data_IF_309167084551
#
_entry.id   IF_309167084551
#
_cell.length_a   1.000
_cell.length_b   1.000
_cell.length_c   1.000
_cell.angle_alpha   90.00
_cell.angle_beta   90.00
_cell.angle_gamma   90.00
#
_symmetry.space_group_name_H-M   'P 1'
#
loop_
_entity.id
_entity.type
_entity.pdbx_description
1 polymer ?
#
# COMPACT_ATOMS: atom_id res chain seq x y z
N UNK A 1 26.94 76.93 -30.42
CA UNK A 1 27.19 75.58 -30.56
C UNK A 1 26.18 75.00 -29.15
N UNK A 2 24.79 74.07 -29.09
CA UNK A 2 24.88 73.89 -28.13
C UNK A 2 23.79 72.83 -28.31
N UNK A 3 24.82 71.92 -27.04
CA UNK A 3 24.81 70.42 -27.00
C UNK A 3 23.76 70.23 -25.95
N UNK A 4 22.69 69.91 -25.98
CA UNK A 4 21.67 69.11 -25.47
C UNK A 4 22.18 67.70 -25.40
N UNK A 5 22.11 66.96 -23.77
CA UNK A 5 22.57 66.03 -23.41
C UNK A 5 21.05 65.40 -23.12
N UNK A 6 20.75 64.24 -24.02
CA UNK A 6 19.68 63.69 -23.58
C UNK A 6 20.06 62.32 -22.80
N UNK A 7 19.44 62.41 -21.46
CA UNK A 7 19.83 61.29 -20.34
C UNK A 7 18.33 60.35 -20.71
N UNK A 8 19.23 58.89 -20.70
CA UNK A 8 18.29 57.77 -21.13
C UNK A 8 17.90 57.18 -19.66
N UNK A 9 17.05 57.12 -19.10
CA UNK A 9 16.03 56.92 -18.17
C UNK A 9 16.11 54.96 -18.29
N UNK A 10 17.01 54.30 -17.55
CA UNK A 10 16.57 52.68 -17.94
C UNK A 10 15.93 52.35 -16.95
N UNK A 11 14.85 52.07 -16.74
CA UNK A 11 14.05 51.60 -15.81
C UNK A 11 14.05 50.02 -15.90
N UNK A 12 14.86 49.37 -14.83
CA UNK A 12 15.23 48.06 -14.58
C UNK A 12 13.72 47.84 -13.43
N UNK A 13 13.34 47.11 -14.59
CA UNK A 13 11.96 45.88 -14.29
C UNK A 13 12.88 45.31 -13.34
N UNK A 14 12.30 45.02 -12.02
CA UNK A 14 12.94 44.22 -11.41
C UNK A 14 11.49 42.92 -10.96
N UNK A 15 11.93 42.18 -11.98
CA UNK A 15 11.49 40.36 -11.80
C UNK A 15 11.85 40.34 -10.48
N UNK A 16 10.64 40.00 -9.52
CA UNK A 16 11.06 38.97 -8.13
C UNK A 16 10.31 37.66 -8.71
N UNK A 17 11.07 36.65 -8.18
CA UNK A 17 10.96 35.26 -8.39
C UNK A 17 9.92 35.19 -7.65
N UNK A 18 8.61 35.17 -8.22
CA UNK A 18 7.88 34.07 -7.29
C UNK A 18 8.67 32.93 -6.90
N UNK A 19 8.80 32.81 -5.33
CA UNK A 19 9.27 31.73 -4.82
C UNK A 19 7.90 30.82 -5.11
N UNK A 20 7.92 29.86 -5.37
CA UNK A 20 7.16 28.96 -5.47
C UNK A 20 7.31 28.21 -3.90
N UNK A 21 7.17 28.29 -2.89
CA UNK A 21 7.47 27.60 -1.63
C UNK A 21 7.14 26.14 -1.63
N UNK A 22 8.23 25.26 -2.13
CA UNK A 22 8.35 23.97 -1.93
C UNK A 22 8.09 23.42 -0.85
N UNK A 23 7.05 22.97 -0.27
CA UNK A 23 6.82 22.29 0.29
C UNK A 23 7.72 21.35 0.87
N UNK A 24 8.05 21.73 2.29
CA UNK A 24 9.70 20.41 2.84
C UNK A 24 8.66 19.33 2.83
N UNK A 25 9.15 18.06 2.60
CA UNK A 25 8.78 16.72 3.11
C UNK A 25 7.90 16.47 4.45
N UNK A 26 9.44 17.40 5.27
CA UNK A 26 9.02 17.63 6.45
C UNK A 26 7.47 17.97 6.70
N UNK A 27 7.08 19.49 6.12
CA UNK A 27 5.88 19.59 6.61
C UNK A 27 5.12 19.32 5.74
N UNK A 28 5.21 18.21 4.51
CA UNK A 28 4.01 17.49 4.30
C UNK A 28 3.76 16.45 5.67
N UNK A 29 5.08 15.89 5.55
CA UNK A 29 4.72 14.55 6.72
C UNK A 29 3.70 15.77 8.42
N UNK A 30 3.87 16.39 8.50
CA UNK A 30 3.44 16.87 9.57
C UNK A 30 2.06 17.18 9.42
N UNK A 31 1.84 17.73 7.89
CA UNK A 31 -0.19 18.13 7.70
C UNK A 31 -0.63 16.76 7.30
N UNK A 32 -0.17 15.67 6.68
CA UNK A 32 -0.72 14.63 6.58
C UNK A 32 -0.94 13.60 8.03
N UNK A 33 0.19 13.82 9.18
CA UNK A 33 -0.32 13.29 10.41
C UNK A 33 -1.33 13.87 11.14
N UNK A 34 -1.46 15.44 11.24
CA UNK A 34 -2.57 16.17 11.65
C UNK A 34 -3.41 16.15 11.02
N UNK A 35 -3.71 15.18 9.92
CA UNK A 35 -5.31 14.76 9.49
C UNK A 35 -5.75 13.82 10.15
N UNK A 36 -5.19 12.30 10.76
CA UNK A 36 -5.10 11.35 10.96
C UNK A 36 -6.73 11.21 11.68
N UNK A 37 -6.61 11.98 12.96
CA UNK A 37 -7.80 12.39 14.15
C UNK A 37 -8.64 12.26 13.36
N UNK A 38 -8.92 13.58 12.35
CA UNK A 38 -9.67 13.99 11.19
C UNK A 38 -10.67 13.00 10.60
N UNK A 39 -9.50 12.02 10.23
CA UNK A 39 -10.28 10.95 9.05
C UNK A 39 -10.32 9.59 9.82
N UNK A 40 -10.00 9.72 10.93
CA UNK A 40 -10.45 8.67 12.26
C UNK A 40 -12.00 9.12 12.73
N UNK A 41 -12.09 10.02 12.58
CA UNK A 41 -14.00 10.95 13.15
C UNK A 41 -14.56 10.66 11.85
N UNK A 42 -14.13 11.12 10.59
CA UNK A 42 -15.26 10.99 9.89
C UNK A 42 -15.65 9.77 9.30
N UNK A 43 -14.36 8.53 9.44
CA UNK A 43 -14.38 6.87 9.09
C UNK A 43 -15.47 6.28 10.29
N UNK A 44 -15.44 6.75 11.29
CA UNK A 44 -16.51 6.65 12.51
C UNK A 44 -17.81 7.31 12.28
N UNK A 45 -18.07 8.08 11.99
CA UNK A 45 -19.03 8.87 11.27
C UNK A 45 -20.12 8.07 9.92
N UNK A 46 -19.09 8.04 9.39
CA UNK A 46 -19.79 6.63 8.08
C UNK A 46 -20.20 5.42 8.56
N UNK A 47 -19.02 4.98 9.19
CA UNK A 47 -19.07 3.79 9.83
C UNK A 47 -20.59 3.29 10.87
N UNK A 48 -20.73 4.32 11.45
CA UNK A 48 -22.38 4.59 11.89
C UNK A 48 -23.41 4.57 11.23
N UNK A 49 -23.08 5.42 10.37
CA UNK A 49 -24.35 5.41 9.01
C UNK A 49 -24.48 4.21 8.29
N UNK A 50 -24.23 3.44 8.68
CA UNK A 50 -23.77 2.50 7.80
C UNK A 50 -23.07 2.53 6.28
N UNK A 51 -22.89 3.50 6.33
CA UNK A 51 -22.01 3.87 4.63
C UNK A 51 -20.63 3.37 4.89
N UNK A 52 -20.72 1.91 4.83
CA UNK A 52 -19.14 1.54 4.69
C UNK A 52 -18.21 1.70 3.47
N UNK A 53 -18.69 2.09 2.50
CA UNK A 53 -17.99 2.07 1.31
C UNK A 53 -17.00 3.79 0.85
N UNK A 54 -17.92 4.22 2.18
CA UNK A 54 -17.55 5.87 2.19
C UNK A 54 -16.45 5.88 3.62
N UNK A 55 -16.60 5.11 4.47
CA UNK A 55 -15.82 4.91 5.75
C UNK A 55 -14.24 4.42 5.18
N UNK A 56 -14.50 3.43 4.12
CA UNK A 56 -12.89 2.90 4.01
C UNK A 56 -11.81 3.89 3.55
N UNK A 57 -12.12 4.72 2.68
CA UNK A 57 -11.09 5.97 2.22
C UNK A 57 -10.74 6.70 3.31
N UNK A 58 -11.71 6.71 4.51
CA UNK A 58 -11.21 7.84 5.57
C UNK A 58 -10.70 6.86 6.57
N UNK A 59 -10.80 5.43 6.93
CA UNK A 59 -10.14 4.81 7.57
C UNK A 59 -8.72 3.84 6.72
N UNK A 60 -8.47 3.88 5.37
CA UNK A 60 -7.55 3.58 4.85
C UNK A 60 -6.36 4.63 5.00
N UNK A 61 -7.02 6.02 4.99
CA UNK A 61 -5.90 7.19 5.36
C UNK A 61 -5.39 7.01 6.83
N UNK A 62 -6.52 7.08 8.02
CA UNK A 62 -5.97 6.57 9.39
C UNK A 62 -5.44 5.68 9.39
N UNK A 63 -4.80 4.63 8.69
CA UNK A 63 -4.26 3.14 8.48
C UNK A 63 -2.91 3.73 8.23
N UNK A 64 -2.73 4.15 6.87
CA UNK A 64 -1.96 4.24 6.23
C UNK A 64 -0.94 5.31 7.37
N UNK A 65 -1.69 6.35 7.38
CA UNK A 65 -0.50 7.76 8.11
C UNK A 65 -0.50 7.48 9.54
N UNK A 66 -1.24 6.42 10.37
CA UNK A 66 -0.89 6.19 12.00
C UNK A 66 0.41 5.96 11.94
N UNK A 67 0.43 4.25 10.39
CA UNK A 67 1.50 3.75 10.82
C UNK A 67 2.97 4.15 10.19
N UNK A 68 2.92 5.27 9.26
CA UNK A 68 3.63 6.24 8.33
C UNK A 68 4.76 7.36 9.78
N UNK A 69 3.57 7.69 10.17
CA UNK A 69 3.62 8.92 11.61
C UNK A 69 4.61 8.31 12.19
N UNK A 70 4.47 6.52 13.07
CA UNK A 70 4.78 6.45 14.21
C UNK A 70 6.06 6.08 13.51
N UNK A 71 6.48 5.49 12.32
CA UNK A 71 7.49 4.89 12.08
C UNK A 71 8.67 6.30 11.70
N UNK A 72 7.83 7.44 11.27
CA UNK A 72 8.50 8.63 11.45
C UNK A 72 8.79 9.81 12.92
N UNK A 73 8.24 9.19 13.83
CA UNK A 73 7.90 9.98 14.91
C UNK A 73 8.90 11.34 15.18
N UNK A 74 10.48 11.36 14.87
CA UNK A 74 10.93 12.02 15.64
C UNK A 74 10.71 13.14 14.74
N UNK A 75 10.94 13.37 13.12
CA UNK A 75 9.96 14.01 12.54
C UNK A 75 8.65 14.76 12.26
N UNK A 76 7.44 13.89 13.10
CA UNK A 76 6.67 14.11 12.76
C UNK A 76 5.72 15.06 13.90
N UNK A 77 6.26 15.20 14.69
CA UNK A 77 6.30 15.82 16.04
C UNK A 77 4.53 15.83 16.87
N UNK A 78 4.30 14.29 16.23
CA UNK A 78 3.18 14.09 16.97
C UNK A 78 3.07 13.15 18.10
N UNK A 79 2.30 13.31 18.93
CA UNK A 79 2.53 12.85 20.24
C UNK A 79 2.61 11.22 20.05
N UNK A 80 3.23 10.52 20.76
CA UNK A 80 3.32 9.05 20.48
C UNK A 80 2.60 8.13 19.72
N UNK A 81 2.31 7.72 18.55
CA UNK A 81 1.21 6.87 18.49
C UNK A 81 1.87 5.45 18.51
N UNK A 82 0.97 4.45 19.13
CA UNK A 82 1.39 3.37 19.75
C UNK A 82 1.06 2.14 18.51
N UNK A 83 1.63 1.17 18.54
CA UNK A 83 1.65 -0.13 18.01
C UNK A 83 -0.04 -0.58 18.24
N UNK A 84 -0.75 0.13 19.06
CA UNK A 84 -2.41 -0.15 19.51
C UNK A 84 -3.11 0.41 18.31
N UNK A 85 -2.73 2.18 17.81
CA UNK A 85 -3.29 2.75 17.13
C UNK A 85 -2.95 2.46 15.56
N UNK A 86 -2.21 2.21 15.36
CA UNK A 86 -1.98 1.17 14.35
C UNK A 86 -2.81 -0.04 13.84
N UNK A 87 -2.70 -0.88 14.91
CA UNK A 87 -4.05 -2.01 15.11
C UNK A 87 -5.08 -1.40 15.25
N UNK A 88 -5.77 -0.59 15.79
CA UNK A 88 -6.98 -0.04 15.78
C UNK A 88 -7.43 0.63 14.39
N UNK A 89 -6.64 1.26 13.49
CA UNK A 89 -6.59 1.97 12.19
C UNK A 89 -7.06 0.97 11.86
N UNK A 90 -5.82 -0.59 11.15
CA UNK A 90 -5.81 -1.40 10.36
C UNK A 90 -7.36 -2.33 10.82
N UNK A 91 -7.94 -2.59 11.68
CA UNK A 91 -9.05 -2.91 12.21
C UNK A 91 -10.23 -2.41 11.79
N UNK A 92 -10.23 -0.96 11.90
CA UNK A 92 -11.51 -0.14 11.81
C UNK A 92 -11.48 -0.23 9.64
N UNK A 93 -10.47 -0.40 9.08
CA UNK A 93 -10.71 -0.77 7.54
C UNK A 93 -10.87 -2.18 7.56
N UNK A 94 -10.56 -2.96 8.44
CA UNK A 94 -11.45 -4.19 8.21
C UNK A 94 -12.39 -4.68 8.64
N UNK A 95 -13.61 -3.96 9.47
CA UNK A 95 -14.49 -4.16 10.19
C UNK A 95 -15.54 -3.73 8.40
N UNK A 96 -15.27 -2.35 7.86
CA UNK A 96 -15.69 -2.03 7.30
C UNK A 96 -15.88 -2.76 5.77
N UNK A 97 -14.60 -3.38 5.54
CA UNK A 97 -14.49 -4.67 4.32
C UNK A 97 -15.55 -5.90 5.00
N UNK A 98 -15.39 -6.31 6.15
CA UNK A 98 -16.52 -7.29 6.61
C UNK A 98 -17.74 -6.92 6.83
N UNK A 99 -18.31 -5.44 6.92
CA UNK A 99 -19.67 -5.57 6.75
C UNK A 99 -20.19 -5.12 5.64
N UNK A 100 -19.24 -4.89 4.38
CA UNK A 100 -19.53 -4.83 2.64
C UNK A 100 -19.62 -5.97 2.58
N UNK A 101 -19.58 -6.99 3.26
CA UNK A 101 -19.44 -8.37 2.70
C UNK A 101 -18.48 -9.16 1.77
N UNK A 102 -16.95 -8.26 2.07
CA UNK A 102 -15.88 -8.48 1.43
C UNK A 102 -14.74 -9.67 2.85
N UNK A 103 -15.12 -10.77 3.21
CA UNK A 103 -14.30 -10.97 3.87
C UNK A 103 -12.85 -11.56 3.65
N UNK A 104 -12.56 -11.51 2.76
CA UNK A 104 -11.23 -12.15 2.40
C UNK A 104 -9.87 -10.60 2.34
N UNK A 105 -10.70 -9.40 2.24
CA UNK A 105 -10.17 -7.73 2.02
C UNK A 105 -10.13 -7.32 3.78
N UNK A 106 -11.01 -7.95 4.64
CA UNK A 106 -11.41 -7.70 5.91
C UNK A 106 -9.96 -8.65 6.78
N UNK A 107 -9.97 -9.86 6.56
CA UNK A 107 -8.72 -10.61 6.86
C UNK A 107 -7.47 -10.14 6.80
N UNK A 108 -7.06 -9.25 5.27
CA UNK A 108 -5.94 -9.13 4.56
C UNK A 108 -5.76 -7.67 5.77
N UNK A 109 -6.79 -7.13 6.06
CA UNK A 109 -6.61 -5.78 7.06
C UNK A 109 -6.20 -6.33 8.52
N UNK A 110 -6.63 -7.59 8.72
CA UNK A 110 -6.59 -7.47 10.27
C UNK A 110 -4.97 -8.19 10.10
N UNK A 111 -4.65 -9.08 9.37
CA UNK A 111 -3.34 -10.11 9.28
C UNK A 111 -2.03 -9.19 9.15
N UNK A 112 -2.21 -7.44 8.70
CA UNK A 112 -1.71 -6.57 8.58
C UNK A 112 -0.44 -6.33 10.71
N UNK A 113 -1.35 -6.78 11.58
CA UNK A 113 -1.11 -6.88 13.28
C UNK A 113 -1.69 -7.95 13.58
N UNK A 114 -0.90 -9.33 13.26
CA UNK A 114 -1.70 -10.63 13.64
C UNK A 114 -1.53 -10.86 15.22
N UNK A 115 -0.90 -10.59 15.91
CA UNK A 115 -0.21 -10.18 17.28
C UNK A 115 -1.16 -8.84 18.35
N UNK A 116 -1.92 -8.41 17.21
CA UNK A 116 -2.79 -7.57 18.09
C UNK A 116 -3.78 -8.41 18.87
N UNK A 117 -4.70 -8.36 20.26
CA UNK A 117 -5.59 -8.61 20.56
C UNK A 117 -6.82 -8.34 19.93
N UNK A 118 -6.94 -7.32 19.46
CA UNK A 118 -8.15 -6.93 18.61
C UNK A 118 -8.40 -7.24 16.96
N UNK A 119 -6.81 -7.39 16.60
CA UNK A 119 -6.95 -8.45 14.92
C UNK A 119 -7.08 -10.13 15.30
N UNK A 120 -6.76 -10.70 16.18
CA UNK A 120 -6.73 -12.19 16.92
C UNK A 120 -8.47 -12.18 17.22
N UNK A 121 -9.42 -10.97 17.73
CA UNK A 121 -9.98 -11.33 18.03
C UNK A 121 -11.25 -10.86 16.92
N UNK A 122 -10.91 -10.05 15.52
CA UNK A 122 -11.79 -10.28 14.76
C UNK A 122 -11.47 -11.13 13.69
N UNK A 123 -10.10 -11.99 13.45
CA UNK A 123 -10.10 -12.70 12.93
C UNK A 123 -10.78 -13.94 12.86
N UNK A 124 -11.20 -14.52 14.11
CA UNK A 124 -11.53 -15.44 15.21
C UNK A 124 -13.40 -15.28 14.72
N UNK A 125 -13.61 -13.93 14.79
CA UNK A 125 -15.37 -13.57 13.97
C UNK A 125 -15.56 -13.87 12.52
N UNK A 126 -14.67 -13.71 12.22
CA UNK A 126 -14.90 -13.62 10.42
C UNK A 126 -15.56 -15.17 10.03
N UNK A 127 -16.11 -14.98 9.20
CA UNK A 127 -16.53 -15.93 8.29
C UNK A 127 -16.17 -15.92 7.11
N UNK A 128 -15.06 -16.77 6.68
CA UNK A 128 -14.54 -16.85 5.55
C UNK A 128 -15.19 -17.76 4.12
N UNK A 129 -15.42 -17.39 3.16
CA UNK A 129 -15.89 -18.23 2.22
C UNK A 129 -15.26 -19.58 1.89
N UNK A 130 -15.92 -20.63 1.62
CA UNK A 130 -14.88 -21.90 1.36
C UNK A 130 -14.16 -21.76 0.22
N UNK A 131 -13.38 -21.78 0.59
CA UNK A 131 -12.08 -21.70 -0.71
C UNK A 131 -12.69 -23.07 -1.75
N UNK A 132 -12.86 -22.41 -3.05
CA UNK A 132 -12.96 -22.75 -4.90
C UNK A 132 -11.97 -23.48 -4.93
N UNK A 133 -11.86 -24.33 -6.05
CA UNK A 133 -10.98 -24.95 -6.89
C UNK A 133 -10.15 -23.66 -7.94
N UNK A 134 -10.47 -22.80 -7.85
CA UNK A 134 -10.63 -21.94 -9.14
C UNK A 134 -9.25 -20.75 -8.67
N UNK A 135 -7.98 -20.64 -9.40
CA UNK A 135 -6.71 -19.69 -8.86
C UNK A 135 -6.73 -18.51 -9.32
N UNK A 136 -8.07 -18.21 -10.02
CA UNK A 136 -8.03 -16.89 -10.66
C UNK A 136 -8.40 -16.12 -8.80
N UNK A 137 -7.83 -14.34 -9.64
CA UNK A 137 -7.95 -13.67 -8.36
C UNK A 137 -7.07 -12.74 -8.00
N UNK A 138 -7.35 -11.68 -7.21
CA UNK A 138 -6.40 -10.82 -6.95
C UNK A 138 -5.53 -11.39 -5.53
N UNK A 139 -4.44 -11.38 -5.60
CA UNK A 139 -3.70 -12.04 -4.22
C UNK A 139 -2.63 -10.89 -3.57
N UNK A 140 -2.54 -10.46 -2.33
CA UNK A 140 -1.96 -9.60 -1.48
C UNK A 140 -1.18 -9.94 -1.07
N UNK A 141 0.16 -9.30 -0.53
CA UNK A 141 0.86 -9.06 0.75
C UNK A 141 1.32 -7.75 1.25
N UNK A 142 1.78 -7.45 2.70
CA UNK A 142 1.68 -5.91 2.57
C UNK A 142 3.15 -5.10 2.44
N UNK A 143 2.78 -4.36 1.79
CA UNK A 143 3.75 -3.50 0.80
C UNK A 143 4.50 -2.42 2.37
N UNK A 144 4.32 -1.85 3.13
CA UNK A 144 3.85 -1.01 4.68
C UNK A 144 3.02 -0.18 4.38
N UNK A 145 2.70 0.57 5.27
CA UNK A 145 1.78 1.37 5.58
C UNK A 145 0.13 1.26 4.91
N UNK A 146 -0.23 0.14 4.84
CA UNK A 146 -1.57 -0.33 4.47
C UNK A 146 -1.86 -0.29 2.94
N UNK A 147 -0.83 -0.42 2.20
CA UNK A 147 -0.21 -0.84 0.97
C UNK A 147 0.11 -2.00 0.20
N UNK A 148 -0.26 -2.23 -0.62
CA UNK A 148 0.06 -3.75 -0.96
C UNK A 148 0.52 -3.96 -2.11
N UNK A 149 1.49 -5.40 -2.35
CA UNK A 149 2.11 -6.08 -3.13
C UNK A 149 1.09 -7.32 -3.71
N UNK A 150 0.85 -6.68 -4.75
CA UNK A 150 -0.54 -7.61 -5.51
C UNK A 150 0.04 -8.73 -6.42
N UNK A 151 -0.19 -9.80 -6.70
CA UNK A 151 -0.36 -10.67 -7.70
C UNK A 151 -1.96 -11.21 -7.82
N UNK A 152 -1.94 -11.01 -9.80
CA UNK A 152 -3.47 -10.90 -10.04
C UNK A 152 -2.97 -12.28 -11.23
N UNK A 153 -4.17 -13.09 -11.11
CA UNK A 153 -4.56 -14.21 -11.78
C UNK A 153 -5.86 -14.43 -12.82
N UNK A 154 -5.01 -14.58 -13.88
CA UNK A 154 -6.50 -14.36 -14.74
C UNK A 154 -6.18 -16.08 -15.47
N UNK A 155 -7.24 -16.64 -16.08
CA UNK A 155 -7.63 -17.86 -16.52
C UNK A 155 -7.35 -17.54 -18.69
N UNK A 156 -6.71 -18.36 -19.03
CA UNK A 156 -7.09 -18.48 -20.51
C UNK A 156 -7.27 -19.63 -20.74
N UNK A 157 -7.29 -20.02 -22.15
CA UNK A 157 -7.78 -20.99 -22.88
C UNK A 157 -6.76 -22.63 -22.46
N UNK A 158 -5.53 -21.68 -22.28
CA UNK A 158 -4.43 -22.99 -22.39
C UNK A 158 -4.06 -22.47 -20.88
N UNK A 159 -3.88 -21.96 -20.00
CA UNK A 159 -2.74 -21.57 -18.95
C UNK A 159 -3.65 -20.60 -17.68
N UNK A 160 -2.74 -20.24 -17.09
CA UNK A 160 -2.56 -19.19 -16.21
C UNK A 160 -1.96 -18.40 -16.81
N UNK A 161 -2.36 -16.47 -16.82
CA UNK A 161 -2.07 -15.50 -16.71
C UNK A 161 -1.37 -15.09 -15.16
N UNK A 162 -0.21 -14.81 -14.98
CA UNK A 162 0.28 -14.28 -13.31
C UNK A 162 0.92 -13.10 -13.61
N UNK A 163 0.33 -11.88 -13.06
CA UNK A 163 1.38 -10.40 -12.87
C UNK A 163 1.21 -10.18 -11.60
N UNK A 164 2.63 -9.47 -11.09
CA UNK A 164 2.60 -9.09 -10.13
C UNK A 164 3.40 -7.59 -10.17
N UNK A 165 2.80 -6.82 -9.38
CA UNK A 165 3.17 -5.18 -8.81
C UNK A 165 3.67 -5.50 -7.32
N UNK A 166 4.88 -5.10 -7.21
CA UNK A 166 5.47 -4.57 -6.05
C UNK A 166 5.86 -3.38 -5.74
N UNK A 167 5.44 -3.23 -4.21
CA UNK A 167 6.17 -1.49 -3.97
C UNK A 167 7.24 -1.51 -2.69
N UNK A 168 7.75 -0.65 -2.65
CA UNK A 168 8.87 -0.22 -1.77
C UNK A 168 8.31 0.92 -1.09
N UNK A 169 8.22 1.37 0.24
CA UNK A 169 7.85 2.65 0.72
C UNK A 169 9.42 2.68 1.58
N UNK A 170 10.16 3.88 1.21
CA UNK A 170 10.79 4.34 2.03
C UNK A 170 10.55 5.02 3.13
N UNK A 171 11.45 5.80 3.89
CA UNK A 171 11.83 6.49 5.17
C UNK A 171 10.14 7.98 4.58
N UNK A 172 10.05 8.45 3.61
CA UNK A 172 9.01 9.36 3.14
C UNK A 172 8.28 9.16 2.00
N UNK A 173 8.29 7.37 2.19
CA UNK A 173 7.51 6.96 0.66
C UNK A 173 5.75 7.45 0.31
N UNK A 174 5.28 7.55 1.98
CA UNK A 174 3.89 8.34 0.98
C UNK A 174 3.64 9.72 0.50
N UNK A 175 4.90 10.35 0.79
CA UNK A 175 4.97 11.57 -0.24
C UNK A 175 5.86 11.79 -1.28
N UNK A 176 7.37 10.94 -1.16
CA UNK A 176 7.73 10.90 -2.36
C UNK A 176 7.38 9.82 -3.58
N UNK A 177 6.75 8.81 -3.11
CA UNK A 177 6.16 7.57 -3.72
C UNK A 177 7.61 6.52 -4.02
N UNK A 178 6.50 5.15 -3.92
CA UNK A 178 6.84 4.27 -3.67
C UNK A 178 8.13 3.78 -5.02
N UNK A 179 9.13 3.17 -4.62
CA UNK A 179 9.71 2.20 -5.75
C UNK A 179 9.08 1.15 -6.39
N UNK A 180 9.03 0.65 -7.45
CA UNK A 180 8.16 -0.27 -7.91
C UNK A 180 8.58 -1.00 -8.67
N UNK A 181 8.14 -2.18 -9.29
CA UNK A 181 8.99 -3.69 -9.30
C UNK A 181 7.44 -4.22 -10.13
N UNK A 182 7.54 -4.96 -11.53
CA UNK A 182 6.62 -5.78 -11.54
C UNK A 182 7.00 -7.04 -12.59
N UNK A 183 6.22 -8.07 -12.68
CA UNK A 183 6.70 -9.31 -13.79
C UNK A 183 5.43 -9.75 -14.10
N UNK A 184 5.21 -10.20 -15.08
CA UNK A 184 4.56 -11.22 -15.43
C UNK A 184 5.11 -12.70 -16.19
N UNK A 185 4.47 -13.93 -15.79
CA UNK A 185 4.72 -15.30 -16.19
C UNK A 185 3.54 -15.86 -16.22
N UNK A 186 3.61 -17.42 -16.83
CA UNK A 186 2.31 -18.38 -16.90
C UNK A 186 2.55 -19.20 -16.13
N UNK A 187 1.39 -20.20 -15.77
CA UNK A 187 1.46 -21.46 -15.51
C UNK A 187 0.21 -22.11 -16.08
N UNK A 188 0.31 -23.47 -16.79
CA UNK A 188 -0.32 -24.41 -17.06
C UNK A 188 -1.16 -24.75 -16.44
N UNK A 189 -2.61 -25.10 -16.63
CA UNK A 189 -3.56 -25.72 -16.16
C UNK A 189 -3.50 -26.51 -15.18
N UNK A 190 -3.84 -26.70 -13.42
CA UNK A 190 -3.60 -27.86 -12.82
C UNK A 190 -2.46 -28.12 -12.08
N UNK A 191 -1.52 -27.07 -12.43
CA UNK A 191 -0.12 -27.12 -11.79
C UNK A 191 -0.21 -26.12 -10.71
N UNK A 192 0.54 -26.59 -9.78
CA UNK A 192 0.83 -25.40 -8.31
C UNK A 192 1.66 -24.83 -7.85
N UNK A 193 2.74 -24.53 -8.93
CA UNK A 193 4.04 -24.07 -9.20
C UNK A 193 3.96 -22.82 -10.81
N UNK A 194 4.61 -22.11 -10.45
CA UNK A 194 4.53 -21.38 -11.47
C UNK A 194 6.16 -20.54 -11.40
N UNK A 195 6.84 -20.33 -12.22
CA UNK A 195 8.42 -19.63 -12.25
C UNK A 195 8.72 -18.50 -12.90
N UNK A 196 9.24 -17.36 -12.40
CA UNK A 196 9.43 -16.11 -13.45
C UNK A 196 11.20 -16.37 -13.24
N UNK A 197 12.07 -15.98 -14.60
CA UNK A 197 13.02 -16.10 -14.95
C UNK A 197 13.06 -15.10 -15.86
N UNK A 198 14.21 -13.84 -15.87
CA UNK A 198 15.21 -13.11 -16.57
C UNK A 198 16.38 -12.71 -16.22
N UNK A 199 17.14 -13.26 -17.21
CA UNK A 199 18.65 -12.68 -16.54
C UNK A 199 18.78 -13.61 -15.52
N UNK A 200 19.48 -12.93 -13.94
CA UNK A 200 19.97 -13.58 -12.85
C UNK A 200 18.84 -13.43 -11.95
N UNK A 201 17.37 -13.05 -12.58
CA UNK A 201 16.10 -13.22 -11.52
C UNK A 201 15.11 -14.20 -11.67
N UNK A 202 15.17 -14.79 -10.84
CA UNK A 202 14.24 -15.95 -10.06
C UNK A 202 13.54 -15.92 -9.43
N UNK A 203 12.58 -15.99 -9.66
CA UNK A 203 10.52 -16.09 -8.93
C UNK A 203 10.01 -17.16 -8.20
N UNK A 204 9.91 -18.05 -7.60
CA UNK A 204 9.30 -19.05 -7.36
C UNK A 204 7.54 -18.70 -6.72
N UNK A 205 6.79 -19.14 -7.79
CA UNK A 205 5.29 -18.92 -6.77
C UNK A 205 4.57 -20.51 -6.58
N UNK A 206 4.23 -21.16 -5.10
CA UNK A 206 3.50 -22.01 -4.63
C UNK A 206 2.50 -21.40 -4.34
N UNK A 207 1.61 -22.29 -5.27
CA UNK A 207 0.13 -22.17 -4.41
C UNK A 207 -0.27 -22.87 -3.44
N UNK A 208 -1.09 -23.17 -2.81
CA UNK A 208 -0.79 -23.22 -0.93
C UNK A 208 -2.55 -22.71 0.03
N UNK A 209 -2.70 -23.62 0.68
CA UNK A 209 -3.66 -23.30 1.68
C UNK A 209 -3.40 -23.06 2.71
N UNK A 210 -3.62 -22.25 3.76
CA UNK A 210 -3.59 -22.77 5.50
C UNK A 210 -4.84 -21.94 6.08
N UNK A 211 -4.96 -22.15 7.46
CA UNK A 211 -6.02 -21.57 8.62
C UNK A 211 -6.76 -20.01 8.04
N UNK A 212 -5.97 -19.17 7.26
CA UNK A 212 -6.15 -18.02 6.92
C UNK A 212 -6.87 -17.89 5.28
N UNK A 213 -6.65 -19.62 4.73
CA UNK A 213 -7.57 -19.71 3.18
C UNK A 213 -6.31 -19.72 2.25
N UNK A 214 -6.52 -19.73 0.84
CA UNK A 214 -5.24 -19.85 -0.85
C UNK A 214 -4.76 -18.72 0.08
N UNK A 215 -3.28 -19.24 -0.40
CA UNK A 215 -2.13 -18.21 -0.84
C UNK A 215 -1.31 -18.31 -1.42
N UNK A 216 -0.33 -17.61 -1.82
CA UNK A 216 1.09 -17.86 -2.91
C UNK A 216 1.97 -17.82 -1.92
N UNK A 217 2.78 -18.48 -1.94
CA UNK A 217 4.23 -18.55 -1.15
C UNK A 217 5.12 -18.13 -2.40
N UNK A 218 5.38 -16.84 -2.39
CA UNK A 218 6.78 -16.62 -3.48
C UNK A 218 8.09 -16.25 -2.60
N UNK A 219 9.41 -16.34 -3.37
CA UNK A 219 10.32 -16.57 -3.28
C UNK A 219 11.02 -15.85 -4.46
N UNK A 220 11.81 -15.08 -3.97
CA UNK A 220 12.62 -14.28 -5.15
C UNK A 220 14.38 -14.70 -4.87
N UNK A 221 14.97 -15.54 -5.56
CA UNK A 221 16.00 -15.67 -5.42
C UNK A 221 17.44 -14.80 -6.06
N UNK A 222 17.27 -13.48 -6.21
CA UNK A 222 18.34 -12.87 -6.65
C UNK A 222 17.97 -11.71 -5.69
N UNK A 223 19.32 -10.82 -6.01
CA UNK A 223 18.71 -9.23 -5.14
C UNK A 223 17.78 -8.51 -6.19
N UNK A 224 17.15 -7.12 -5.43
CA UNK A 224 16.17 -6.54 -6.35
C UNK A 224 16.73 -6.31 -7.21
N UNK A 225 18.07 -5.74 -7.74
CA UNK A 225 18.82 -4.79 -9.39
C UNK A 225 19.01 -6.29 -10.31
N UNK A 226 18.97 -7.51 -9.58
CA UNK A 226 18.92 -8.97 -10.52
C UNK A 226 17.24 -9.46 -11.19
N UNK A 227 16.61 -8.47 -10.59
CA UNK A 227 14.98 -8.49 -11.18
C UNK A 227 14.81 -7.06 -12.07
N UNK A 228 15.46 -6.33 -12.34
CA UNK A 228 15.18 -4.80 -12.37
C UNK A 228 13.77 -4.33 -11.51
N UNK A 229 13.71 -4.58 -10.58
CA UNK A 229 12.73 -3.16 -9.84
C UNK A 229 13.74 -2.51 -8.99
N UNK A 230 13.04 -1.53 -9.09
CA UNK A 230 13.81 -0.84 -7.98
C UNK A 230 13.83 -1.23 -6.63
N UNK A 231 14.81 0.30 -6.06
CA UNK A 231 15.68 -0.20 -4.84
C UNK A 231 14.50 -0.84 -3.92
N UNK A 232 14.85 -2.10 -3.26
CA UNK A 232 14.54 -2.61 -1.96
C UNK A 232 13.18 -3.27 -2.88
N UNK A 233 12.51 -2.93 -3.86
CA UNK A 233 11.47 -3.93 -4.05
C UNK A 233 11.68 -5.13 -4.20
N UNK A 234 10.78 -6.14 -3.27
CA UNK A 234 10.90 -7.84 -3.27
C UNK A 234 9.59 -8.07 -3.08
N UNK A 235 9.70 -9.17 -4.16
CA UNK A 235 8.49 -10.10 -4.53
C UNK A 235 8.24 -11.28 -3.81
N UNK A 236 9.32 -11.30 -2.49
CA UNK A 236 9.06 -12.77 -1.89
C UNK A 236 8.22 -12.47 -0.65
N UNK A 237 7.21 -13.43 -0.20
CA UNK A 237 6.42 -13.21 1.20
C UNK A 237 5.01 -14.54 0.74
N UNK A 238 3.86 -14.40 1.67
CA UNK A 238 2.75 -14.89 0.94
C UNK A 238 1.74 -13.74 1.06
N UNK A 239 1.16 -14.18 -0.40
CA UNK A 239 0.22 -13.71 -0.91
C UNK A 239 -0.75 -14.37 -0.60
N UNK A 240 -1.87 -13.59 0.02
CA UNK A 240 -3.20 -14.41 0.51
C UNK A 240 -4.41 -13.56 -0.43
N UNK A 241 -5.38 -14.19 -1.26
CA UNK A 241 -6.32 -14.47 -2.01
C UNK A 241 -7.49 -13.26 -1.21
N UNK A 242 -8.07 -12.01 -2.19
CA UNK A 242 -8.60 -11.17 -1.75
C UNK A 242 -9.90 -10.86 -2.28
N UNK A 243 -9.95 -11.12 -3.61
CA UNK A 243 -10.78 -11.03 -4.39
C UNK A 243 -10.67 -13.18 -5.74
N UNK A 244 -11.92 -13.10 -5.87
CA UNK A 244 -11.92 -14.05 -7.07
C UNK A 244 -12.03 -13.92 -8.58
#
# INVERSE_FOLDING_TARGET
MKYSILALLSSSLFISPLAFAEFSATQELQQGCAKVTNHAQRGQQYYAQKQYHKAIPHFEYQAAWTAFCQFNADQSHMAHLSDRDVAIANNNVGLSYAKLGKPLWARAWFLLTPNSKISQYNLKQLHLPKTNKQLEGRYVTPAGFGQWNTINISKTTQHYKISFDGYYFGILGLINGPNMGSFTTSMPHGAKQAHYAHDDCKIDLKFSQDQYGRKIEVTQNASTSGCSFGHNVNASGNYYQVEN
#
